data_IF_270094160653
#
_entry.id   IF_270094160653
#
_cell.length_a   1.000
_cell.length_b   1.000
_cell.length_c   1.000
_cell.angle_alpha   90.00
_cell.angle_beta   90.00
_cell.angle_gamma   90.00
#
_symmetry.space_group_name_H-M   'P 1'
#
loop_
_entity.id
_entity.type
_entity.pdbx_description
1 polymer ?
#
# COMPACT_ATOMS: atom_id res chain seq x y z
N UNK A 1 -10.05 8.16 -7.15
CA UNK A 1 -11.50 7.87 -7.88
C UNK A 1 -11.10 7.68 -9.48
N UNK A 2 -9.84 8.41 -9.84
CA UNK A 2 -9.88 7.89 -11.46
C UNK A 2 -9.43 6.84 -11.79
N UNK A 3 -8.64 5.99 -10.43
CA UNK A 3 -8.17 4.76 -10.94
C UNK A 3 -9.13 3.13 -10.42
N UNK A 4 -10.16 4.07 -9.32
CA UNK A 4 -11.69 3.33 -9.00
C UNK A 4 -12.26 3.41 -9.91
N UNK A 5 -12.28 4.14 -10.63
CA UNK A 5 -13.41 4.18 -11.81
C UNK A 5 -13.09 3.05 -12.64
N UNK A 6 -11.61 2.93 -13.16
CA UNK A 6 -10.65 2.20 -14.01
C UNK A 6 -11.13 1.01 -13.89
N UNK A 7 -10.52 0.64 -12.40
CA UNK A 7 -10.62 -0.67 -12.04
C UNK A 7 -12.01 -1.47 -11.89
N UNK A 8 -13.25 -0.23 -11.65
CA UNK A 8 -14.45 -0.80 -11.55
C UNK A 8 -15.32 -0.74 -12.73
N UNK A 9 -14.38 -0.33 -13.77
CA UNK A 9 -15.33 -0.13 -15.26
C UNK A 9 -16.75 1.03 -14.74
N UNK A 10 -16.54 1.75 -13.68
CA UNK A 10 -17.78 2.69 -13.40
C UNK A 10 -17.11 4.36 -13.69
N UNK A 11 -17.98 5.13 -13.63
CA UNK A 11 -18.30 6.51 -14.12
C UNK A 11 -19.05 7.39 -12.59
N UNK A 12 -18.39 6.92 -11.54
CA UNK A 12 -18.47 7.67 -10.63
C UNK A 12 -18.52 8.92 -10.74
N UNK A 13 -18.79 10.15 -10.33
CA UNK A 13 -18.56 11.23 -9.84
C UNK A 13 -18.74 11.83 -8.17
N UNK A 14 -17.73 12.57 -7.75
CA UNK A 14 -17.94 13.25 -6.54
C UNK A 14 -17.77 14.96 -6.58
N UNK A 15 -18.77 15.40 -5.85
CA UNK A 15 -18.22 16.98 -5.28
C UNK A 15 -17.02 16.58 -4.40
N UNK A 16 -16.87 18.12 -4.27
CA UNK A 16 -15.80 18.64 -4.14
C UNK A 16 -14.93 18.17 -2.21
N UNK A 17 -16.61 17.49 -1.42
CA UNK A 17 -16.83 16.97 -0.10
C UNK A 17 -17.58 16.23 -0.06
N UNK A 18 -17.57 15.13 -1.20
CA UNK A 18 -18.11 13.91 -1.35
C UNK A 18 -16.84 13.00 -1.52
N UNK A 19 -17.29 11.64 -0.75
CA UNK A 19 -16.21 10.21 -0.93
C UNK A 19 -16.89 9.04 -1.07
N UNK A 20 -16.10 7.92 -1.51
CA UNK A 20 -17.02 6.64 -1.43
C UNK A 20 -15.91 6.04 -0.45
N UNK A 21 -16.21 5.46 0.50
CA UNK A 21 -15.72 4.67 1.44
C UNK A 21 -15.80 3.53 1.31
N UNK A 22 -14.33 2.69 1.72
CA UNK A 22 -14.28 0.93 1.62
C UNK A 22 -14.11 0.91 2.94
N UNK A 23 -14.52 0.31 3.60
CA UNK A 23 -14.32 -0.52 4.99
C UNK A 23 -13.64 -2.09 4.51
N UNK A 24 -12.52 -1.74 5.22
CA UNK A 24 -11.48 -3.46 5.11
C UNK A 24 -11.78 -3.60 6.56
N UNK A 25 -11.90 -4.79 6.47
CA UNK A 25 -12.24 -5.72 7.92
C UNK A 25 -12.85 -4.83 8.81
N UNK A 26 -13.51 -3.83 9.03
CA UNK A 26 -14.05 -2.84 9.60
C UNK A 26 -15.82 -2.46 9.61
N UNK A 27 -16.47 -2.20 10.14
CA UNK A 27 -18.11 -2.00 9.98
C UNK A 27 -18.17 -0.32 10.03
N UNK A 28 -18.62 -0.21 8.87
CA UNK A 28 -18.88 1.81 8.58
C UNK A 28 -20.29 1.54 8.39
N UNK A 29 -21.31 2.52 9.44
CA UNK A 29 -22.57 3.16 9.27
C UNK A 29 -22.42 4.51 9.67
N UNK A 30 -22.03 5.17 8.55
CA UNK A 30 -22.28 6.67 8.68
C UNK A 30 -21.96 7.14 7.52
N UNK A 31 -22.82 8.31 7.17
CA UNK A 31 -23.14 9.18 6.64
C UNK A 31 -22.06 10.36 5.95
N UNK A 32 -21.25 10.05 7.39
CA UNK A 32 -19.75 11.26 6.76
C UNK A 32 -18.11 10.50 7.80
N UNK A 33 -17.38 10.77 6.88
CA UNK A 33 -16.07 10.79 7.46
C UNK A 33 -15.24 11.70 7.92
N UNK A 34 -14.49 11.38 8.68
CA UNK A 34 -13.48 12.83 9.45
C UNK A 34 -12.12 12.21 9.29
N UNK A 35 -11.19 13.10 8.63
CA UNK A 35 -9.71 12.61 9.01
C UNK A 35 -9.06 13.43 10.35
N UNK A 36 -9.01 12.49 10.81
CA UNK A 36 -7.90 13.56 12.32
C UNK A 36 -8.40 14.61 13.06
N UNK A 37 -10.02 14.51 13.01
CA UNK A 37 -11.03 15.74 13.30
C UNK A 37 -10.72 17.29 12.38
N UNK A 38 -9.93 16.72 11.32
CA UNK A 38 -9.43 18.22 10.70
C UNK A 38 -10.23 18.77 9.36
N UNK A 39 -10.97 17.54 8.81
CA UNK A 39 -11.75 17.69 7.71
C UNK A 39 -12.73 16.42 7.61
N UNK A 40 -14.45 16.80 7.70
CA UNK A 40 -15.59 15.59 7.48
C UNK A 40 -15.61 16.40 6.03
N UNK A 41 -16.00 15.10 5.74
CA UNK A 41 -16.74 14.63 3.96
C UNK A 41 -17.93 13.56 4.05
N UNK A 42 -18.63 14.09 3.43
CA UNK A 42 -20.26 13.58 3.05
C UNK A 42 -19.83 11.99 2.37
N UNK A 43 -20.13 11.05 3.21
CA UNK A 43 -20.02 9.70 2.22
C UNK A 43 -21.35 9.91 1.19
N UNK A 44 -20.73 9.43 0.01
CA UNK A 44 -21.86 8.87 -0.83
C UNK A 44 -22.32 7.77 -1.21
N UNK A 45 -20.87 7.22 -0.81
CA UNK A 45 -21.62 5.33 -1.05
C UNK A 45 -20.51 4.67 -0.21
N UNK A 46 -20.76 3.46 0.15
CA UNK A 46 -19.92 2.65 0.93
C UNK A 46 -19.60 2.22 -0.03
N UNK A 47 -18.66 1.31 -0.34
CA UNK A 47 -18.62 0.24 -1.28
C UNK A 47 -17.23 -0.62 -1.15
N UNK A 48 -17.79 -1.80 -1.94
CA UNK A 48 -17.31 -3.26 -1.76
C UNK A 48 -16.70 -3.37 -2.79
N UNK A 49 -15.28 -4.38 -3.03
CA UNK A 49 -15.20 -4.78 -4.05
C UNK A 49 -13.76 -5.72 -3.51
N UNK A 50 -13.49 -6.79 -4.11
CA UNK A 50 -12.02 -7.33 -3.99
C UNK A 50 -11.40 -6.89 -4.04
N UNK A 51 -10.21 -6.72 -2.58
CA UNK A 51 -9.38 -5.54 -2.81
C UNK A 51 -7.86 -6.97 -2.87
N UNK A 52 -7.96 -8.21 -3.55
CA UNK A 52 -6.70 -9.35 -4.09
C UNK A 52 -6.04 -8.46 -5.12
N UNK A 53 -6.19 -7.62 -5.76
CA UNK A 53 -6.12 -6.72 -7.18
C UNK A 53 -5.79 -5.08 -6.68
N UNK A 54 -6.19 -4.86 -5.17
CA UNK A 54 -6.28 -3.54 -5.22
C UNK A 54 -4.98 -2.79 -4.71
N UNK A 55 -5.01 -1.46 -4.57
CA UNK A 55 -4.16 -0.76 -3.79
C UNK A 55 -4.07 -0.75 -2.27
N UNK A 56 -4.75 -1.85 -1.66
CA UNK A 56 -4.87 -2.22 -0.34
C UNK A 56 -4.72 -3.87 0.49
N UNK A 57 -4.58 -4.41 -0.70
CA UNK A 57 -3.84 -6.13 -0.89
C UNK A 57 -3.25 -6.38 0.30
N UNK A 58 -2.45 -5.21 1.12
CA UNK A 58 -1.09 -6.06 2.48
C UNK A 58 -1.95 -5.40 3.71
N UNK A 59 -3.09 -5.29 3.75
CA UNK A 59 -3.91 -4.84 5.43
C UNK A 59 -4.07 -5.76 6.13
N UNK A 60 -3.30 -6.45 6.80
CA UNK A 60 -3.56 -7.38 8.05
C UNK A 60 -4.60 -6.44 9.02
N UNK A 61 -4.59 -5.33 9.03
CA UNK A 61 -5.42 -4.57 10.00
C UNK A 61 -7.09 -4.04 9.47
N UNK A 62 -7.77 -3.81 10.69
CA UNK A 62 -8.84 -3.20 9.86
C UNK A 62 -8.76 -1.67 9.78
N UNK A 63 -8.88 -1.18 8.51
CA UNK A 63 -8.79 0.06 7.43
C UNK A 63 -9.86 0.52 7.18
N UNK A 64 -9.73 1.71 7.00
CA UNK A 64 -10.97 2.63 6.28
C UNK A 64 -10.17 3.50 5.23
N UNK A 65 -10.37 2.85 3.86
CA UNK A 65 -9.89 3.53 2.80
C UNK A 65 -11.30 4.96 2.21
N UNK A 66 -10.70 5.91 2.50
CA UNK A 66 -11.23 7.29 1.59
C UNK A 66 -10.91 7.47 0.17
N UNK A 67 -11.78 7.28 -0.50
CA UNK A 67 -11.81 7.72 -1.84
C UNK A 67 -12.54 8.98 -2.46
N UNK A 68 -11.61 9.96 -2.98
CA UNK A 68 -11.89 11.08 -3.01
C UNK A 68 -11.81 11.71 -4.37
N UNK A 69 -12.40 12.96 -5.16
CA UNK A 69 -12.35 13.45 -6.16
C UNK A 69 -10.95 13.69 -6.66
N UNK A 70 -10.47 14.32 -5.40
CA UNK A 70 -8.87 15.23 -6.01
C UNK A 70 -7.90 14.66 -4.97
N UNK A 71 -7.46 13.93 -4.90
CA UNK A 71 -6.43 13.74 -3.60
C UNK A 71 -5.42 14.63 -3.54
N UNK A 72 -4.63 15.30 -4.63
CA UNK A 72 -3.46 16.15 -4.13
C UNK A 72 -4.09 17.55 -3.76
N UNK A 73 -4.88 17.95 -4.00
CA UNK A 73 -6.23 18.76 -3.71
C UNK A 73 -6.30 19.02 -1.98
N UNK A 74 -6.89 17.78 -1.47
CA UNK A 74 -6.96 17.47 -0.04
C UNK A 74 -6.01 17.15 0.71
N UNK A 75 -5.05 16.43 0.21
CA UNK A 75 -3.89 16.13 0.77
C UNK A 75 -2.97 17.61 1.03
N UNK A 76 -3.07 19.13 0.02
CA UNK A 76 -2.17 20.10 0.48
C UNK A 76 -3.42 20.88 1.66
N UNK A 77 -4.62 20.83 1.16
CA UNK A 77 -5.39 21.01 2.53
C UNK A 77 -5.12 20.81 3.98
N UNK A 78 -5.34 19.66 3.72
CA UNK A 78 -4.48 18.62 5.10
C UNK A 78 -3.16 19.18 6.05
N UNK A 79 -1.97 19.27 4.65
CA UNK A 79 -1.00 19.34 5.47
C UNK A 79 -1.28 20.93 5.65
N UNK A 80 -1.93 21.83 5.22
CA UNK A 80 -2.10 23.08 6.13
C UNK A 80 -2.80 23.79 6.95
N UNK A 81 -3.22 22.44 7.47
CA UNK A 81 -4.19 22.01 8.89
C UNK A 81 -3.44 21.61 9.86
N UNK A 82 -2.57 20.79 9.42
CA UNK A 82 -1.34 20.00 10.38
C UNK A 82 -0.53 20.81 11.18
N UNK A 83 0.20 20.71 12.59
CA UNK A 83 1.28 21.52 12.53
C UNK A 83 2.44 21.31 12.32
N UNK A 84 3.15 21.87 12.06
CA UNK A 84 4.57 21.26 11.46
C UNK A 84 5.07 20.98 12.64
N UNK A 85 6.26 19.44 12.39
CA UNK A 85 7.20 18.87 13.16
C UNK A 85 7.79 19.86 13.78
N UNK A 86 8.83 19.17 14.68
CA UNK A 86 9.83 19.93 15.26
C UNK A 86 10.89 20.67 14.29
N UNK A 87 10.99 19.61 13.21
CA UNK A 87 12.19 20.26 12.59
C UNK A 87 11.08 21.07 11.32
N UNK A 88 10.20 21.30 11.73
CA UNK A 88 9.53 22.48 10.75
C UNK A 88 9.30 21.63 9.42
N UNK A 89 9.02 20.14 9.45
CA UNK A 89 8.67 19.38 8.34
C UNK A 89 6.83 18.78 8.62
N UNK A 90 6.48 19.33 7.38
CA UNK A 90 5.22 18.55 7.41
C UNK A 90 4.79 16.87 7.83
N UNK A 91 3.65 17.05 8.85
CA UNK A 91 3.72 15.78 9.17
C UNK A 91 2.60 14.48 8.67
N UNK A 92 2.32 15.04 7.31
CA UNK A 92 1.96 14.40 6.30
C UNK A 92 2.77 13.58 5.22
N UNK A 93 2.80 12.26 5.12
CA UNK A 93 3.66 11.75 4.05
C UNK A 93 2.96 11.68 2.92
N UNK A 94 3.18 11.60 1.81
CA UNK A 94 2.51 11.22 0.31
C UNK A 94 2.94 9.93 0.20
N UNK A 95 2.48 8.64 0.09
CA UNK A 95 3.07 7.85 -0.71
C UNK A 95 2.14 7.24 -1.88
N UNK A 96 3.01 7.01 -2.98
CA UNK A 96 2.42 6.44 -4.20
C UNK A 96 2.63 5.01 -4.44
N UNK A 97 1.64 4.36 -4.74
CA UNK A 97 1.94 2.76 -5.07
C UNK A 97 1.56 2.64 -6.51
N UNK A 98 2.24 1.57 -6.94
CA UNK A 98 2.32 1.31 -8.42
C UNK A 98 2.40 -0.22 -8.47
N UNK A 99 1.41 -0.96 -8.79
CA UNK A 99 1.44 -2.20 -9.29
C UNK A 99 1.27 -2.70 -10.59
N UNK A 100 2.29 -3.57 -10.83
CA UNK A 100 2.26 -4.23 -12.37
C UNK A 100 2.21 -5.25 -12.12
N UNK A 101 1.92 -6.29 -13.31
CA UNK A 101 2.02 -7.66 -13.54
C UNK A 101 3.31 -7.98 -14.37
N UNK A 102 3.98 -9.02 -13.94
CA UNK A 102 5.57 -9.27 -14.64
C UNK A 102 4.83 -10.65 -15.30
N UNK A 103 3.95 -10.43 -15.57
CA UNK A 103 3.33 -12.15 -16.46
C UNK A 103 4.77 -12.55 -17.56
N UNK A 104 4.70 -13.95 -16.97
CA UNK A 104 5.51 -14.53 -18.23
C UNK A 104 7.23 -14.67 -17.70
N UNK A 105 7.47 -13.85 -16.77
CA UNK A 105 8.82 -13.56 -16.28
C UNK A 105 9.13 -14.59 -15.40
N UNK A 106 10.41 -15.17 -15.02
CA UNK A 106 11.10 -16.04 -14.44
C UNK A 106 10.88 -15.31 -12.85
N UNK A 107 11.43 -15.81 -11.87
CA UNK A 107 11.72 -15.46 -10.56
C UNK A 107 12.93 -14.54 -10.83
N UNK A 108 14.63 -14.75 -11.53
CA UNK A 108 15.04 -14.04 -11.74
C UNK A 108 15.27 -12.95 -12.44
N UNK A 109 14.20 -12.85 -13.71
CA UNK A 109 13.84 -11.72 -14.77
C UNK A 109 13.11 -10.97 -13.96
N UNK A 110 12.50 -11.42 -12.79
CA UNK A 110 11.24 -10.33 -11.88
C UNK A 110 12.40 -9.70 -10.89
N UNK A 111 13.29 -9.88 -10.19
CA UNK A 111 14.45 -9.56 -9.29
C UNK A 111 15.42 -8.87 -10.68
N UNK A 112 15.87 -8.96 -11.30
CA UNK A 112 16.63 -8.40 -12.44
C UNK A 112 15.88 -7.12 -12.41
N UNK A 113 14.71 -7.34 -13.21
CA UNK A 113 13.97 -6.33 -13.65
C UNK A 113 13.36 -4.87 -11.95
N UNK A 114 13.50 -5.62 -11.14
CA UNK A 114 12.96 -4.20 -9.73
C UNK A 114 14.18 -4.02 -9.40
N UNK A 115 15.16 -4.63 -9.78
CA UNK A 115 16.42 -3.73 -9.45
C UNK A 115 16.87 -2.86 -10.24
N UNK A 116 16.27 -3.05 -11.48
CA UNK A 116 16.74 -1.99 -12.97
C UNK A 116 15.55 -0.69 -12.48
N UNK A 117 14.42 -1.31 -12.16
CA UNK A 117 13.07 -0.32 -12.01
C UNK A 117 13.55 0.79 -10.49
N UNK A 118 13.77 -0.12 -9.70
CA UNK A 118 14.44 0.95 -8.75
C UNK A 118 15.62 1.88 -8.78
N UNK A 119 17.10 1.00 -9.82
CA UNK A 119 18.19 1.64 -9.91
C UNK A 119 17.40 3.41 -10.66
N UNK A 120 16.87 2.84 -11.78
CA UNK A 120 16.41 4.03 -12.61
C UNK A 120 15.43 4.90 -12.34
N UNK A 121 14.24 4.48 -11.50
CA UNK A 121 13.30 5.55 -10.09
C UNK A 121 14.32 6.15 -9.66
N UNK A 122 15.39 6.06 -9.13
CA UNK A 122 16.20 6.13 -8.12
C UNK A 122 16.88 7.68 -8.71
N UNK A 123 17.70 7.72 -9.75
CA UNK A 123 18.54 8.39 -11.14
C UNK A 123 17.74 9.54 -11.01
N UNK A 124 16.28 9.04 -11.68
CA UNK A 124 15.38 10.17 -11.77
C UNK A 124 14.81 10.96 -11.22
N UNK A 125 14.69 10.27 -10.06
CA UNK A 125 14.78 11.13 -8.99
C UNK A 125 16.00 12.33 -8.40
N UNK A 126 16.90 11.93 -8.48
CA UNK A 126 18.39 12.61 -8.24
C UNK A 126 18.18 13.74 -9.14
N UNK A 127 18.27 13.14 -10.44
CA UNK A 127 18.07 14.46 -11.79
C UNK A 127 17.36 15.76 -11.70
N UNK A 128 15.92 15.27 -11.15
CA UNK A 128 15.00 16.10 -10.83
C UNK A 128 15.16 16.70 -9.15
N UNK A 129 16.18 16.28 -8.95
CA UNK A 129 16.80 17.64 -7.50
C UNK A 129 15.76 16.74 -6.22
N UNK A 130 15.22 15.70 -6.09
CA UNK A 130 14.39 15.02 -5.51
C UNK A 130 15.33 13.96 -4.57
N UNK A 131 15.96 14.40 -3.12
CA UNK A 131 17.10 13.95 -2.01
C UNK A 131 16.61 13.10 -1.26
N UNK A 132 15.12 13.30 -1.40
CA UNK A 132 14.26 12.66 0.32
C UNK A 132 13.06 11.83 0.01
N UNK A 133 13.86 10.66 -1.07
CA UNK A 133 12.54 9.75 -1.08
C UNK A 133 12.54 8.62 -0.41
N UNK A 134 11.67 8.40 0.22
CA UNK A 134 11.88 6.79 0.96
C UNK A 134 10.67 5.57 -0.57
N UNK A 135 11.85 5.11 -0.79
CA UNK A 135 10.85 3.94 -1.80
C UNK A 135 10.83 2.45 -1.53
N UNK A 136 9.68 1.90 -1.29
CA UNK A 136 10.14 0.31 -1.28
C UNK A 136 9.05 -0.72 -1.95
N UNK A 137 9.75 -1.20 -2.26
CA UNK A 137 9.39 -2.56 -3.34
C UNK A 137 9.55 -4.21 -3.00
N UNK A 138 8.38 -4.41 -3.24
CA UNK A 138 7.92 -5.79 -2.80
C UNK A 138 7.67 -6.64 -4.53
N UNK A 139 8.07 -7.53 -4.56
CA UNK A 139 7.98 -8.65 -5.58
C UNK A 139 7.72 -9.92 -5.34
N UNK A 140 6.53 -10.45 -6.01
CA UNK A 140 6.61 -12.07 -5.80
C UNK A 140 8.29 -13.22 -5.11
N UNK A 141 8.87 -12.92 -6.13
CA UNK A 141 10.11 -13.44 -6.31
C UNK A 141 10.94 -13.58 -4.69
N UNK A 142 11.01 -12.15 -4.61
CA UNK A 142 11.46 -11.85 -3.20
C UNK A 142 10.94 -12.38 -1.97
N UNK A 143 9.52 -11.98 -1.76
CA UNK A 143 9.06 -12.75 -0.82
C UNK A 143 9.07 -14.02 -0.61
N UNK A 144 8.93 -14.63 -1.99
CA UNK A 144 9.41 -16.55 -1.88
C UNK A 144 10.47 -17.06 -1.43
N UNK A 145 11.72 -15.84 -1.60
CA UNK A 145 13.10 -16.02 -1.86
C UNK A 145 13.18 -15.67 -0.08
N UNK A 146 12.43 -14.69 0.56
CA UNK A 146 12.60 -14.70 2.04
C UNK A 146 11.81 -15.80 2.90
N UNK A 147 10.12 -16.01 2.28
CA UNK A 147 9.49 -17.06 3.08
C UNK A 147 10.42 -18.34 2.90
N UNK A 148 11.26 -18.77 2.46
CA UNK A 148 12.10 -20.32 1.64
C UNK A 148 13.31 -19.98 3.16
N UNK A 149 14.00 -18.80 2.94
CA UNK A 149 15.10 -18.52 4.08
C UNK A 149 14.40 -18.33 5.16
N UNK A 150 13.69 -18.27 5.65
CA UNK A 150 13.32 -17.87 6.88
C UNK A 150 12.83 -19.57 7.76
N UNK A 151 11.39 -20.21 7.23
CA UNK A 151 10.78 -20.99 7.08
C UNK A 151 11.75 -22.44 6.83
N UNK A 152 12.28 -22.35 5.37
CA UNK A 152 12.98 -23.45 5.43
C UNK A 152 14.26 -23.99 6.27
N UNK A 153 14.88 -23.02 6.99
CA UNK A 153 15.89 -23.26 8.38
C UNK A 153 15.21 -23.72 9.23
N UNK A 154 13.74 -23.36 10.00
CA UNK A 154 12.81 -23.49 10.98
C UNK A 154 12.73 -25.09 10.50
N UNK A 155 12.20 -24.85 9.33
CA UNK A 155 11.57 -26.69 9.14
C UNK A 155 13.20 -27.43 9.00
N UNK A 156 14.08 -27.27 8.25
CA UNK A 156 14.55 -28.21 8.85
C UNK A 156 15.24 -28.48 10.41
N UNK A 157 15.34 -27.58 11.23
CA UNK A 157 15.59 -27.76 12.61
C UNK A 157 14.50 -28.38 13.22
N UNK A 158 13.43 -28.63 12.82
CA UNK A 158 12.17 -29.43 13.41
C UNK A 158 12.81 -30.69 12.87
N UNK A 159 12.50 -31.21 11.53
CA UNK A 159 12.92 -32.45 11.35
C UNK A 159 14.26 -32.96 12.07
N UNK A 160 15.68 -32.39 12.08
CA UNK A 160 16.50 -32.81 12.60
C UNK A 160 16.42 -33.30 14.35
N UNK A 161 15.66 -32.20 15.21
CA UNK A 161 15.41 -32.40 16.32
C UNK A 161 14.28 -33.80 16.40
N UNK A 162 13.14 -33.84 15.19
CA UNK A 162 12.62 -35.04 15.71
C UNK A 162 13.40 -36.32 15.39
N UNK A 163 14.00 -36.41 14.46
CA UNK A 163 15.37 -37.15 14.03
C UNK A 163 15.85 -37.88 15.66
N UNK A 164 16.76 -36.76 16.37
CA UNK A 164 17.39 -36.67 17.55
C UNK A 164 16.18 -37.53 18.67
N UNK A 165 14.93 -36.72 19.03
CA UNK A 165 14.18 -37.57 19.84
C UNK A 165 13.58 -39.08 19.54
N UNK A 166 13.68 -39.23 18.53
CA UNK A 166 13.45 -41.07 17.90
C UNK A 166 14.79 -41.71 18.19
N UNK A 167 15.75 -41.31 18.45
CA UNK A 167 17.13 -42.19 18.73
C UNK A 167 17.46 -41.44 20.21
N UNK A 168 16.53 -41.03 21.14
CA UNK A 168 17.04 -40.84 22.76
C UNK A 168 15.39 -41.29 23.04
N UNK A 169 14.61 -42.49 22.24
CA UNK A 169 13.36 -42.55 23.44
C UNK A 169 13.94 -44.14 23.30
#
# INVERSE_FOLDING_TARGET
LKDYNKMMGESVRLAADEVLVYPHRADFDSDTVSIDGLKTFRVKEVVDFDATDSLVADEMLQAITVITADFDRIAGELADLLPEDRNGESPMSKMMVYNFDTNGMTLEEQEAFRDEFIGGMSAAFLDHGISQISHFSESYAGNRADFYATYGALFFLAIVLSIVFIFAA
#
